data_IF_154258673935
#
_entry.id   IF_154258673935
#
_cell.length_a   1.000
_cell.length_b   1.000
_cell.length_c   1.000
_cell.angle_alpha   90.00
_cell.angle_beta   90.00
_cell.angle_gamma   90.00
#
_symmetry.space_group_name_H-M   'P 1'
#
loop_
_entity.id
_entity.type
_entity.pdbx_description
1 polymer ?
#
# COMPACT_ATOMS: atom_id res chain seq x y z
N UNK A 1 -44.00 -6.09 -32.68
CA UNK A 1 -43.11 -6.54 -31.97
C UNK A 1 -42.33 -5.63 -31.23
N UNK A 2 -42.05 -5.87 -29.60
CA UNK A 2 -41.26 -5.04 -28.72
C UNK A 2 -39.98 -5.23 -28.70
N UNK A 3 -38.58 -4.02 -28.41
CA UNK A 3 -37.60 -4.95 -28.22
C UNK A 3 -37.62 -5.52 -27.00
N UNK A 4 -35.94 -6.85 -27.41
CA UNK A 4 -35.64 -7.50 -26.43
C UNK A 4 -34.95 -6.96 -25.41
N UNK A 5 -35.26 -7.04 -24.33
CA UNK A 5 -34.27 -6.16 -23.23
C UNK A 5 -32.91 -7.25 -23.50
N UNK A 6 -32.07 -6.47 -23.92
CA UNK A 6 -30.53 -7.24 -23.71
C UNK A 6 -29.66 -6.25 -22.67
N UNK A 7 -30.01 -7.07 -21.50
CA UNK A 7 -28.88 -7.17 -20.54
C UNK A 7 -28.96 -7.92 -19.21
N UNK A 8 -29.86 -9.15 -19.25
CA UNK A 8 -29.53 -9.88 -18.10
C UNK A 8 -28.47 -10.40 -17.79
N UNK A 9 -27.71 -8.70 -17.16
CA UNK A 9 -26.44 -9.30 -16.47
C UNK A 9 -26.83 -10.13 -15.32
N UNK A 10 -26.90 -11.56 -15.51
CA UNK A 10 -26.69 -11.98 -14.15
C UNK A 10 -25.38 -11.37 -13.53
N UNK A 11 -25.90 -11.40 -11.99
CA UNK A 11 -25.26 -10.76 -11.12
C UNK A 11 -24.55 -11.83 -10.50
N UNK A 12 -22.95 -12.31 -11.01
CA UNK A 12 -21.88 -13.03 -11.10
C UNK A 12 -22.09 -13.39 -9.62
N UNK A 13 -22.21 -14.38 -9.36
CA UNK A 13 -22.10 -15.18 -7.97
C UNK A 13 -20.67 -15.11 -8.06
N UNK A 14 -19.85 -14.88 -8.12
CA UNK A 14 -18.63 -14.58 -7.68
C UNK A 14 -18.08 -13.80 -6.13
N UNK A 15 -18.92 -13.48 -5.65
CA UNK A 15 -18.82 -13.23 -4.14
C UNK A 15 -19.27 -14.77 -3.58
N UNK A 16 -18.51 -15.78 -3.66
CA UNK A 16 -18.15 -16.89 -2.73
C UNK A 16 -17.16 -15.73 -1.51
N UNK A 17 -17.92 -15.10 -1.07
CA UNK A 17 -17.63 -14.82 -0.16
C UNK A 17 -16.71 -15.65 1.42
N UNK A 18 -15.49 -15.84 1.36
CA UNK A 18 -14.76 -16.57 1.95
C UNK A 18 -14.97 -16.34 3.55
N UNK A 19 -15.45 -14.87 4.12
CA UNK A 19 -15.62 -14.73 5.36
C UNK A 19 -16.08 -15.51 6.61
N UNK A 20 -16.88 -16.36 6.37
CA UNK A 20 -17.29 -17.19 7.11
C UNK A 20 -16.93 -18.68 7.09
N UNK A 21 -15.67 -18.74 5.82
CA UNK A 21 -15.62 -20.16 5.96
C UNK A 21 -13.79 -20.71 6.63
N UNK A 22 -13.64 -21.60 6.80
CA UNK A 22 -12.38 -22.36 6.96
C UNK A 22 -11.55 -22.57 6.04
N UNK A 23 -10.41 -22.53 5.96
CA UNK A 23 -9.12 -22.64 4.85
C UNK A 23 -8.01 -23.23 5.69
N UNK A 24 -8.12 -24.82 5.43
CA UNK A 24 -6.65 -25.24 5.53
C UNK A 24 -5.30 -24.84 4.54
N UNK A 25 -4.38 -24.37 5.04
CA UNK A 25 -3.10 -24.52 4.64
C UNK A 25 -2.12 -25.64 4.41
N UNK A 26 -1.38 -25.90 3.62
CA UNK A 26 -0.19 -27.22 4.08
C UNK A 26 0.98 -25.90 3.94
N UNK A 27 1.60 -26.26 4.75
CA UNK A 27 3.11 -25.13 5.40
C UNK A 27 4.05 -26.21 5.73
N UNK A 28 5.27 -25.88 5.41
CA UNK A 28 6.67 -26.66 5.41
C UNK A 28 7.03 -26.09 7.11
N UNK A 29 7.73 -27.11 7.45
CA UNK A 29 8.44 -27.53 8.91
C UNK A 29 8.58 -26.17 9.84
N UNK A 30 9.23 -25.52 8.90
CA UNK A 30 10.27 -24.33 9.34
C UNK A 30 9.26 -23.47 9.13
N UNK A 31 7.63 -23.07 8.59
CA UNK A 31 6.83 -22.18 8.50
C UNK A 31 5.96 -22.22 9.70
N UNK A 32 5.77 -24.11 10.27
CA UNK A 32 5.15 -24.15 10.89
C UNK A 32 5.82 -23.88 12.75
N UNK A 33 6.80 -24.11 12.68
CA UNK A 33 7.75 -23.91 13.83
C UNK A 33 7.64 -21.87 13.91
N UNK A 34 7.97 -21.37 12.74
CA UNK A 34 7.72 -19.77 13.18
C UNK A 34 6.50 -19.20 13.63
N UNK A 35 5.66 -20.33 13.06
CA UNK A 35 3.56 -19.57 13.20
C UNK A 35 4.23 -20.22 15.00
N UNK A 36 4.56 -21.34 15.67
CA UNK A 36 3.85 -21.68 17.00
C UNK A 36 5.18 -20.79 17.80
N UNK A 37 6.09 -20.38 17.10
CA UNK A 37 7.23 -19.49 18.37
C UNK A 37 6.29 -18.16 18.43
N UNK A 38 5.77 -17.51 17.54
CA UNK A 38 5.10 -16.21 17.48
C UNK A 38 3.88 -16.45 18.29
N UNK A 39 3.30 -17.00 17.93
CA UNK A 39 2.06 -17.26 18.66
C UNK A 39 2.60 -17.89 20.81
N UNK A 40 3.25 -18.48 20.66
CA UNK A 40 4.09 -18.89 22.33
C UNK A 40 4.38 -17.02 22.49
N UNK A 41 5.08 -16.49 22.00
CA UNK A 41 5.52 -15.05 22.23
C UNK A 41 4.48 -14.00 22.48
N UNK A 42 3.47 -14.33 21.77
CA UNK A 42 1.91 -13.04 21.62
C UNK A 42 0.77 -13.18 22.80
N UNK A 43 1.21 -14.99 23.09
CA UNK A 43 0.12 -15.51 23.87
C UNK A 43 -1.07 -15.38 23.22
N UNK A 44 -1.02 -15.50 22.01
CA UNK A 44 -2.43 -15.80 20.99
C UNK A 44 -2.14 -17.12 20.61
N UNK A 45 -3.76 -17.74 19.79
CA UNK A 45 -3.41 -18.63 19.06
C UNK A 45 -3.07 -18.59 17.78
N UNK A 46 -2.45 -20.07 17.13
CA UNK A 46 -1.78 -19.78 15.73
C UNK A 46 -2.63 -19.90 14.78
N UNK A 47 -3.96 -19.66 14.77
CA UNK A 47 -5.10 -19.40 13.70
C UNK A 47 -5.15 -18.44 13.90
N UNK A 48 -5.44 -17.18 15.07
CA UNK A 48 -5.28 -15.60 15.29
C UNK A 48 -4.06 -15.41 14.98
N UNK A 49 -2.84 -15.84 15.01
CA UNK A 49 -1.80 -15.39 14.52
C UNK A 49 -1.59 -15.32 12.77
N UNK A 50 -1.79 -16.03 12.25
CA UNK A 50 -2.52 -17.08 10.97
C UNK A 50 -2.79 -15.87 10.14
N UNK A 51 -4.18 -15.78 10.70
CA UNK A 51 -5.49 -14.80 10.14
C UNK A 51 -4.51 -13.23 10.21
N UNK A 52 -3.83 -12.76 11.35
CA UNK A 52 -3.43 -11.37 11.58
C UNK A 52 -2.31 -11.14 10.26
N UNK A 53 -1.43 -12.59 10.37
CA UNK A 53 -0.72 -12.32 9.35
C UNK A 53 -0.81 -12.12 7.71
N UNK A 54 -2.45 -13.00 7.36
CA UNK A 54 -2.98 -12.80 5.79
C UNK A 54 -3.62 -11.38 5.54
N UNK A 55 -4.07 -10.71 6.75
CA UNK A 55 -4.64 -9.59 6.72
C UNK A 55 -3.82 -8.91 6.75
N UNK A 56 -2.49 -8.56 7.60
CA UNK A 56 -1.36 -7.53 7.57
C UNK A 56 -0.89 -7.80 5.80
N UNK A 57 -1.09 -9.16 5.13
CA UNK A 57 -0.62 -8.80 3.78
C UNK A 57 -1.87 -8.70 2.47
N UNK A 58 -2.43 -8.28 2.81
CA UNK A 58 -3.60 -8.42 2.24
C UNK A 58 -4.63 -6.94 2.37
N UNK A 59 -4.40 -6.24 3.90
CA UNK A 59 -5.51 -5.46 4.04
C UNK A 59 -5.29 -4.14 2.93
N UNK A 60 -5.60 -3.88 1.85
CA UNK A 60 -5.40 -2.45 1.08
C UNK A 60 -5.63 -1.13 2.08
N UNK A 61 -5.74 -1.48 3.39
CA UNK A 61 -6.55 -0.35 4.30
C UNK A 61 -5.09 0.53 4.72
N UNK A 62 -4.21 -0.05 4.31
CA UNK A 62 -3.15 0.49 4.83
C UNK A 62 -2.01 1.79 3.67
N UNK A 63 -2.75 2.28 2.95
CA UNK A 63 -2.40 2.40 1.35
C UNK A 63 -1.22 2.31 0.92
N UNK A 64 -1.13 0.98 1.01
CA UNK A 64 -0.52 0.22 -0.17
C UNK A 64 -1.08 -0.38 -0.98
N UNK A 65 -1.43 0.00 -2.22
CA UNK A 65 -1.79 -0.55 -3.38
C UNK A 65 -1.00 -1.22 -4.34
N UNK A 66 -0.86 -2.44 -3.94
CA UNK A 66 0.18 -3.35 -4.62
C UNK A 66 -0.52 -3.56 -6.07
N UNK A 67 -0.78 -2.71 -6.95
CA UNK A 67 -1.14 -2.50 -8.17
C UNK A 67 -0.01 -1.68 -9.24
N UNK A 68 -0.03 -2.88 -10.52
CA UNK A 68 1.06 -2.88 -11.23
C UNK A 68 0.99 -0.96 -11.90
N UNK A 69 -0.13 -0.37 -11.71
CA UNK A 69 -0.66 1.31 -11.98
C UNK A 69 0.17 1.76 -10.92
N UNK A 70 -0.03 1.29 -9.30
CA UNK A 70 0.94 2.17 -8.32
C UNK A 70 2.21 2.24 -8.65
N UNK A 71 3.00 1.33 -9.05
CA UNK A 71 4.35 0.79 -9.20
C UNK A 71 4.71 2.14 -10.33
N UNK A 72 4.06 2.01 -11.64
CA UNK A 72 4.01 2.72 -12.77
C UNK A 72 4.24 3.60 -12.20
N UNK A 73 2.97 4.87 -11.42
CA UNK A 73 3.43 5.82 -10.77
C UNK A 73 5.13 6.26 -9.82
N UNK A 74 5.22 5.17 -8.81
CA UNK A 74 6.06 5.08 -8.34
C UNK A 74 7.61 5.31 -8.95
N UNK A 75 7.28 4.52 -10.12
CA UNK A 75 8.93 4.44 -11.05
C UNK A 75 8.83 6.25 -12.23
N UNK A 76 7.67 6.79 -12.24
CA UNK A 76 7.48 7.85 -12.89
C UNK A 76 8.38 8.60 -11.63
N UNK A 77 7.81 9.01 -10.79
CA UNK A 77 8.60 10.11 -9.64
C UNK A 77 9.74 9.69 -9.47
N UNK A 78 10.16 8.65 -9.91
CA UNK A 78 11.54 8.29 -9.53
C UNK A 78 12.36 8.47 -10.79
N UNK A 79 12.08 8.45 -12.13
CA UNK A 79 12.59 8.69 -13.04
C UNK A 79 12.65 10.74 -13.50
N UNK A 80 11.34 11.17 -12.83
CA UNK A 80 11.24 12.45 -12.61
C UNK A 80 12.13 13.00 -11.61
N UNK A 81 12.29 12.56 -10.51
CA UNK A 81 13.76 12.97 -9.51
C UNK A 81 15.12 12.51 -10.45
N UNK A 82 15.16 11.58 -10.85
CA UNK A 82 16.55 11.63 -11.38
C UNK A 82 17.26 12.57 -12.78
N UNK A 83 15.72 12.79 -13.37
CA UNK A 83 15.88 14.15 -14.28
C UNK A 83 16.19 15.68 -14.03
N UNK A 84 15.44 16.40 -12.94
CA UNK A 84 14.94 17.60 -11.94
C UNK A 84 16.12 17.53 -11.12
N UNK A 85 15.77 16.26 -10.71
CA UNK A 85 16.84 16.31 -9.10
C UNK A 85 15.68 16.41 -7.89
N UNK A 86 16.17 16.77 -6.50
CA UNK A 86 15.07 16.86 -5.61
C UNK A 86 14.52 17.84 -4.91
N UNK A 87 14.23 18.39 -4.13
CA UNK A 87 13.78 19.84 -3.18
C UNK A 87 14.47 19.54 -2.01
N UNK A 88 15.51 20.17 -2.04
CA UNK A 88 16.22 20.03 -0.25
C UNK A 88 14.93 20.27 0.92
N UNK A 89 15.32 19.51 1.88
CA UNK A 89 14.48 19.43 2.97
C UNK A 89 14.44 20.96 3.63
N UNK A 90 15.96 21.62 3.57
CA UNK A 90 15.70 23.17 4.10
C UNK A 90 14.77 24.05 3.65
N UNK A 91 14.68 23.74 2.10
CA UNK A 91 14.02 24.53 1.49
C UNK A 91 12.35 24.27 1.68
N UNK A 92 12.15 23.00 1.74
CA UNK A 92 10.76 22.32 2.27
C UNK A 92 10.29 22.98 3.71
N UNK A 93 11.61 23.03 4.57
CA UNK A 93 10.97 23.38 6.17
C UNK A 93 10.71 24.98 6.01
N UNK A 94 11.39 25.61 5.45
CA UNK A 94 11.16 27.40 5.14
C UNK A 94 9.75 27.35 4.42
N UNK A 95 9.54 27.01 3.79
CA UNK A 95 8.29 26.31 2.90
C UNK A 95 7.27 26.55 3.67
N UNK A 96 6.95 25.06 4.73
CA UNK A 96 6.01 25.34 5.51
C UNK A 96 5.71 26.29 7.08
N UNK A 97 7.27 26.37 6.97
CA UNK A 97 7.31 27.41 8.40
C UNK A 97 7.20 28.75 7.86
N UNK A 98 6.55 29.11 6.70
CA UNK A 98 6.00 30.44 5.89
C UNK A 98 4.47 30.54 5.75
N UNK A 99 3.59 29.08 6.03
CA UNK A 99 2.46 29.20 5.87
C UNK A 99 1.70 30.16 6.59
N UNK A 100 0.46 30.92 6.30
CA UNK A 100 -0.55 31.30 6.82
C UNK A 100 0.51 32.58 7.95
N UNK A 101 1.61 33.35 7.22
CA UNK A 101 1.96 34.46 7.85
C UNK A 101 1.83 35.55 6.33
N UNK A 102 2.20 36.73 6.66
CA UNK A 102 2.17 37.61 5.65
C UNK A 102 3.59 37.82 5.12
N UNK A 103 4.30 36.59 4.83
CA UNK A 103 5.64 36.51 3.92
C UNK A 103 5.48 34.82 3.69
N UNK A 104 4.89 34.25 3.49
CA UNK A 104 4.12 33.08 2.65
C UNK A 104 4.78 32.90 1.78
N UNK A 105 6.02 31.56 1.61
CA UNK A 105 6.69 31.58 0.08
C UNK A 105 6.07 30.53 -0.49
N UNK A 106 6.69 30.86 -1.93
CA UNK A 106 6.29 29.51 -2.94
C UNK A 106 6.29 28.52 -2.80
N UNK A 107 5.91 27.61 -3.22
CA UNK A 107 6.59 26.11 -3.29
C UNK A 107 7.81 25.94 -3.73
N UNK A 108 8.86 25.31 -3.11
CA UNK A 108 10.38 25.37 -3.28
C UNK A 108 10.33 24.65 -5.23
N UNK A 109 11.41 24.87 -5.57
CA UNK A 109 11.65 24.25 -7.60
C UNK A 109 12.60 22.93 -6.67
N UNK A 110 12.50 22.07 -7.29
CA UNK A 110 13.76 20.76 -7.71
C UNK A 110 14.64 21.81 -8.17
N UNK A 111 16.04 21.15 -7.42
CA UNK A 111 17.41 21.09 -7.75
C UNK A 111 18.74 19.93 -8.17
N UNK A 112 18.98 19.94 -8.78
CA UNK A 112 20.07 18.46 -8.83
C UNK A 112 21.03 18.53 -7.76
N UNK A 113 21.31 16.93 -6.76
CA UNK A 113 22.13 17.21 -5.46
C UNK A 113 23.19 17.31 -6.11
N UNK A 114 23.49 18.37 -5.62
CA UNK A 114 25.37 19.26 -5.49
C UNK A 114 25.93 17.89 -4.73
N UNK A 115 26.52 17.03 -5.50
CA UNK A 115 27.38 16.08 -4.84
C UNK A 115 28.32 17.09 -3.71
N UNK A 116 28.15 16.99 -2.14
CA UNK A 116 28.98 17.68 -1.37
C UNK A 116 30.42 17.20 -1.46
N UNK A 117 31.41 18.37 -1.28
CA UNK A 117 32.55 18.32 -1.16
C UNK A 117 32.96 17.46 0.00
#
# INVERSE_FOLDING_TARGET
>A
MPPRRVDDKSRSADDCVMADGEITLKIDEALAASLKARAAATGQSIEAVAVESLDLMFSQDRGFNDSAAHWDEIQRIVDETERDGGIPLEDVERWVASWDTDNELPPPEPRPRTAGR
#
